data_IF_866968239651
#
_entry.id   IF_866968239651
#
_cell.length_a   1.000
_cell.length_b   1.000
_cell.length_c   1.000
_cell.angle_alpha   90.00
_cell.angle_beta   90.00
_cell.angle_gamma   90.00
#
_symmetry.space_group_name_H-M   'P 1'
#
loop_
_entity.id
_entity.type
_entity.pdbx_description
1 polymer ?
#
# COMPACT_ATOMS: atom_id res chain seq x y z
N UNK A 1 31.27 7.50 15.28
CA UNK A 1 30.35 7.49 14.45
C UNK A 1 30.56 6.74 13.15
N UNK A 2 29.82 5.81 13.20
CA UNK A 2 30.31 4.65 11.77
C UNK A 2 29.72 5.79 10.68
N UNK A 3 30.61 6.07 9.60
CA UNK A 3 30.18 6.62 8.75
C UNK A 3 29.14 5.13 7.74
N UNK A 4 27.51 5.21 7.80
CA UNK A 4 27.15 4.22 7.16
C UNK A 4 27.07 4.51 5.45
N UNK A 5 27.22 3.79 5.04
CA UNK A 5 27.74 3.81 3.55
C UNK A 5 26.15 3.60 2.42
N UNK A 6 26.04 4.78 2.17
CA UNK A 6 24.56 5.21 1.92
C UNK A 6 24.32 4.05 0.57
N UNK A 7 26.04 3.89 -0.18
CA UNK A 7 25.68 2.69 -1.12
C UNK A 7 25.19 1.60 -1.09
N UNK A 8 25.66 1.02 0.34
CA UNK A 8 25.40 -0.12 0.83
C UNK A 8 23.68 0.05 1.17
N UNK A 9 23.08 1.00 1.68
CA UNK A 9 21.98 1.14 2.02
C UNK A 9 20.81 1.19 0.92
N UNK A 10 21.24 1.99 -0.18
CA UNK A 10 20.48 1.61 -1.00
C UNK A 10 20.53 0.46 -1.98
N UNK A 11 21.56 -0.11 -2.07
CA UNK A 11 21.52 -1.85 -2.76
C UNK A 11 20.47 -2.72 -1.20
N UNK A 12 20.66 -2.32 -0.64
CA UNK A 12 20.08 -2.93 1.01
C UNK A 12 18.30 -2.50 0.41
N UNK A 13 18.02 -1.42 0.30
CA UNK A 13 16.64 -1.29 -0.13
C UNK A 13 16.03 -1.45 -1.05
N UNK A 14 17.05 -1.20 -2.57
CA UNK A 14 16.38 -2.24 -3.72
C UNK A 14 15.91 -3.47 -3.56
N UNK A 15 16.94 -3.99 -2.76
CA UNK A 15 16.46 -5.98 -2.49
C UNK A 15 15.23 -6.04 -1.84
N UNK A 16 15.44 -5.46 -0.66
CA UNK A 16 13.77 -5.56 0.20
C UNK A 16 12.71 -4.85 -0.76
N UNK A 17 13.06 -4.30 -1.81
CA UNK A 17 11.72 -3.84 -2.66
C UNK A 17 11.18 -4.58 -3.71
N UNK A 18 12.22 -5.78 -4.01
CA UNK A 18 12.16 -6.37 -5.08
C UNK A 18 11.68 -7.53 -4.55
N UNK A 19 12.03 -8.13 -2.87
CA UNK A 19 11.09 -9.49 -1.81
C UNK A 19 10.15 -8.90 -1.74
N UNK A 20 9.65 -7.76 -1.23
CA UNK A 20 8.24 -7.47 -0.99
C UNK A 20 7.11 -6.74 -2.19
N UNK A 21 8.02 -6.93 -3.73
CA UNK A 21 7.11 -7.41 -4.36
C UNK A 21 6.62 -8.50 -5.04
N UNK A 22 7.45 -9.14 -4.56
CA UNK A 22 7.47 -10.58 -4.76
C UNK A 22 6.53 -11.82 -4.06
N UNK A 23 6.54 -11.33 -2.62
CA UNK A 23 5.90 -11.57 -1.48
C UNK A 23 4.31 -10.66 -1.90
N UNK A 24 4.02 -9.44 -2.12
CA UNK A 24 3.04 -8.89 -2.46
C UNK A 24 2.48 -9.89 -3.67
N UNK A 25 2.69 -9.87 -4.76
CA UNK A 25 1.97 -11.03 -6.04
C UNK A 25 1.79 -12.00 -5.48
N UNK A 26 2.64 -13.03 -4.67
CA UNK A 26 2.13 -13.96 -3.98
C UNK A 26 0.91 -13.78 -3.29
N UNK A 27 1.15 -13.05 -1.58
CA UNK A 27 -0.04 -12.70 -1.15
C UNK A 27 -1.29 -12.39 -1.96
N UNK A 28 -1.24 -11.63 -3.44
CA UNK A 28 -2.49 -11.14 -4.11
C UNK A 28 -2.85 -12.49 -4.65
N UNK A 29 -1.80 -13.74 -5.33
CA UNK A 29 -2.47 -15.06 -5.57
C UNK A 29 -3.47 -15.82 -4.94
N UNK A 30 -2.91 -15.86 -3.41
CA UNK A 30 -2.90 -16.93 -2.64
C UNK A 30 -4.86 -16.20 -2.23
N UNK A 31 -4.90 -14.50 -2.09
CA UNK A 31 -5.99 -14.12 -1.77
C UNK A 31 -7.04 -14.10 -2.63
N UNK A 32 -6.81 -14.23 -4.12
CA UNK A 32 -7.77 -14.34 -5.48
C UNK A 32 -8.00 -16.01 -5.18
N UNK A 33 -7.15 -16.98 -5.15
CA UNK A 33 -7.78 -18.62 -4.91
C UNK A 33 -8.39 -18.72 -4.10
N UNK A 34 -8.36 -18.05 -2.61
CA UNK A 34 -9.01 -18.52 -1.69
C UNK A 34 -10.39 -17.76 -1.77
N UNK A 35 -10.62 -16.46 -2.50
CA UNK A 35 -11.89 -15.96 -2.29
C UNK A 35 -12.89 -17.02 -4.10
N UNK A 36 -11.89 -17.49 -4.60
CA UNK A 36 -12.61 -17.79 -5.64
C UNK A 36 -13.20 -19.47 -5.19
N UNK A 37 -12.67 -19.90 -3.94
CA UNK A 37 -13.33 -21.34 -3.24
C UNK A 37 -14.81 -20.49 -2.39
N UNK A 38 -14.15 -19.63 -1.95
CA UNK A 38 -14.89 -19.02 -0.83
C UNK A 38 -16.49 -18.70 -2.20
N UNK A 39 -16.19 -18.51 -2.89
CA UNK A 39 -17.68 -18.30 -3.87
C UNK A 39 -18.09 -19.14 -4.49
N UNK A 40 -17.57 -20.46 -4.60
CA UNK A 40 -17.93 -21.73 -4.85
C UNK A 40 -18.76 -21.68 -3.30
N UNK A 41 -18.35 -22.24 -2.37
CA UNK A 41 -18.96 -22.47 -1.69
C UNK A 41 -20.30 -21.46 -1.35
N UNK A 42 -20.24 -20.55 -1.20
CA UNK A 42 -21.31 -19.83 -1.36
C UNK A 42 -22.69 -19.51 -2.30
N UNK A 43 -21.91 -20.32 -3.67
CA UNK A 43 -23.45 -20.91 -4.81
C UNK A 43 -24.04 -21.97 -4.35
N UNK A 44 -23.11 -23.05 -3.47
CA UNK A 44 -23.67 -23.78 -2.86
C UNK A 44 -24.63 -24.00 -2.07
N UNK A 45 -24.80 -22.64 -0.39
CA UNK A 45 -25.20 -22.30 0.19
C UNK A 45 -26.20 -22.32 -0.68
N UNK A 46 -26.19 -21.09 -1.71
CA UNK A 46 -27.38 -20.27 -2.15
C UNK A 46 -28.45 -21.23 -2.89
N UNK A 47 -27.97 -22.20 -3.50
CA UNK A 47 -28.34 -23.51 -4.44
C UNK A 47 -29.38 -24.47 -3.06
N UNK A 48 -28.66 -24.93 -1.78
CA UNK A 48 -29.40 -25.18 -1.07
C UNK A 48 -30.62 -24.40 -0.21
N UNK A 49 -30.37 -23.07 -0.18
CA UNK A 49 -31.78 -22.21 -0.26
C UNK A 49 -32.63 -22.21 -1.00
N UNK A 50 -32.03 -22.00 -2.37
CA UNK A 50 -33.05 -21.69 -3.21
C UNK A 50 -34.20 -23.29 -3.45
N UNK A 51 -33.30 -24.38 -3.48
CA UNK A 51 -33.82 -25.86 -2.84
C UNK A 51 -35.37 -25.80 -1.79
N UNK A 52 -34.81 -24.99 -0.71
CA UNK A 52 -35.53 -25.23 0.47
C UNK A 52 -36.86 -24.16 0.65
N UNK A 53 -36.50 -23.28 -0.21
CA UNK A 53 -37.96 -21.84 -0.97
C UNK A 53 -38.66 -22.69 -1.72
N UNK A 54 -38.09 -23.66 -2.98
CA UNK A 54 -39.14 -23.61 -3.58
C UNK A 54 -39.83 -25.52 -2.79
N UNK A 55 -39.07 -25.94 -2.02
CA UNK A 55 -40.19 -27.06 -1.39
C UNK A 55 -41.04 -26.53 -0.59
N UNK A 56 -40.77 -25.41 0.13
CA UNK A 56 -41.85 -25.05 0.63
C UNK A 56 -42.98 -24.26 0.38
N UNK A 57 -42.25 -24.20 -0.82
CA UNK A 57 -43.73 -23.38 -1.87
C UNK A 57 -44.77 -24.34 -2.58
N UNK A 58 -44.25 -25.85 -3.14
CA UNK A 58 -44.37 -27.02 -3.04
C UNK A 58 -45.22 -27.61 -2.00
N UNK A 59 -44.94 -27.70 -0.99
CA UNK A 59 -45.52 -27.69 0.59
C UNK A 59 -46.84 -27.15 0.88
N UNK A 60 -46.52 -25.98 0.52
CA UNK A 60 -47.89 -24.87 0.50
C UNK A 60 -49.13 -25.11 -0.69
N UNK A 61 -48.93 -25.56 -1.72
CA UNK A 61 -49.50 -25.81 -2.40
C UNK A 61 -50.42 -27.29 -2.70
N UNK A 62 -49.31 -27.93 -2.01
CA UNK A 62 -50.12 -29.43 -1.49
C UNK A 62 -50.88 -29.27 -0.77
N UNK A 63 -50.69 -28.34 0.14
CA UNK A 63 -51.56 -28.15 1.38
C UNK A 63 -53.23 -28.07 1.08
N UNK A 64 -52.93 -26.47 0.18
CA UNK A 64 -54.26 -26.14 -0.46
C UNK A 64 -54.47 -27.32 -1.25
N UNK A 65 -54.19 -27.96 -2.22
CA UNK A 65 -54.68 -29.00 -3.11
C UNK A 65 -55.41 -30.25 -2.44
N UNK A 66 -54.66 -30.84 -0.90
CA UNK A 66 -54.98 -31.50 -0.31
C UNK A 66 -56.56 -31.29 0.41
N UNK A 67 -56.17 -29.99 1.20
CA UNK A 67 -57.75 -29.56 1.84
C UNK A 67 -58.88 -29.47 0.75
N UNK A 68 -58.05 -29.02 -0.74
CA UNK A 68 -59.57 -28.79 -1.70
C UNK A 68 -60.45 -30.42 -1.77
N UNK A 69 -59.29 -31.45 -1.86
CA UNK A 69 -59.23 -32.96 -2.44
C UNK A 69 -60.85 -33.10 -1.23
N UNK A 70 -59.85 -33.15 0.05
CA UNK A 70 -60.71 -33.59 1.29
C UNK A 70 -62.09 -32.57 1.62
N UNK A 71 -62.28 -31.69 0.78
CA UNK A 71 -63.82 -30.99 0.71
C UNK A 71 -64.77 -31.61 -0.22
N UNK A 72 -64.02 -32.50 -1.30
CA UNK A 72 -64.95 -33.23 -2.13
C UNK A 72 -66.35 -33.85 -1.84
N UNK A 73 -65.85 -34.82 -0.29
CA UNK A 73 -67.56 -35.40 -0.24
C UNK A 73 -68.43 -34.31 0.07
N UNK A 74 -68.14 -32.74 0.66
CA UNK A 74 -68.65 -32.12 1.04
C UNK A 74 -69.46 -31.73 0.18
N UNK A 75 -68.40 -31.14 -1.12
CA UNK A 75 -68.71 -30.40 -2.34
C UNK A 75 -70.05 -31.25 -2.90
N UNK A 76 -70.20 -32.72 -3.02
CA UNK A 76 -71.03 -33.35 -3.66
C UNK A 76 -72.44 -33.77 -2.42
N UNK A 77 -72.41 -33.29 -1.41
CA UNK A 77 -73.50 -33.70 -0.60
C UNK A 77 -74.25 -32.56 -0.82
N UNK A 78 -73.61 -30.93 -0.53
CA UNK A 78 -73.97 -29.92 -1.07
C UNK A 78 -74.88 -29.77 -2.31
N UNK A 79 -74.28 -29.85 -3.23
CA UNK A 79 -74.75 -30.31 -4.91
C UNK A 79 -75.91 -31.24 -4.37
N UNK A 80 -76.22 -31.97 -4.20
CA UNK A 80 -77.41 -33.24 -3.98
C UNK A 80 -78.30 -32.23 -3.01
N UNK A 81 -77.85 -32.27 -2.01
CA UNK A 81 -78.90 -30.89 -1.12
C UNK A 81 -79.31 -29.98 -1.94
N UNK A 82 -78.60 -28.97 -2.02
CA UNK A 82 -79.34 -27.77 -3.22
C UNK A 82 -79.62 -28.49 -4.41
N UNK A 83 -79.96 -29.54 -5.13
CA UNK A 83 -80.99 -29.90 -6.21
C UNK A 83 -82.39 -30.76 -5.35
N UNK A 84 -82.12 -31.16 -4.17
CA UNK A 84 -83.38 -31.59 -3.81
C UNK A 84 -83.73 -30.24 -2.98
N UNK A 85 -83.45 -29.14 -2.65
CA UNK A 85 -84.28 -28.21 -1.54
C UNK A 85 -84.79 -27.16 -2.91
N UNK A 86 -84.46 -27.08 -3.68
CA UNK A 86 -84.87 -26.13 -5.03
C UNK A 86 -86.15 -26.60 -5.62
N UNK A 87 -85.55 -28.38 -6.03
CA UNK A 87 -86.73 -28.87 -6.68
C UNK A 87 -88.15 -29.35 -6.10
N UNK A 88 -87.86 -29.07 -4.41
CA UNK A 88 -89.08 -29.23 -3.56
C UNK A 88 -89.77 -28.06 -3.38
N UNK A 89 -88.88 -26.55 -3.19
CA UNK A 89 -89.42 -25.44 -3.38
C UNK A 89 -89.67 -25.09 -4.55
N UNK A 90 -89.68 -25.45 -5.86
CA UNK A 90 -90.38 -25.10 -7.07
C UNK A 90 -91.91 -26.05 -7.07
N UNK A 91 -91.48 -27.10 -6.60
CA UNK A 91 -92.51 -28.30 -6.75
C UNK A 91 -93.69 -27.49 -5.47
N UNK A 92 -93.54 -26.93 -5.06
CA UNK A 92 -94.76 -26.40 -3.64
C UNK A 92 -95.02 -25.35 -4.17
N UNK A 93 -94.41 -24.30 -4.83
CA UNK A 93 -94.72 -23.48 -5.73
C UNK A 93 -95.90 -23.95 -6.81
N UNK A 94 -95.84 -25.01 -7.77
CA UNK A 94 -96.28 -25.08 -8.38
C UNK A 94 -97.46 -26.28 -8.46
N UNK A 95 -97.61 -26.45 -6.91
CA UNK A 95 -98.35 -27.13 -6.23
C UNK A 95 -99.80 -26.27 -5.99
N UNK A 96 -99.27 -24.86 -5.62
CA UNK A 96 -100.56 -23.41 -5.91
C UNK A 96 -101.02 -23.60 -6.47
N UNK A 97 -100.09 -23.41 -7.74
CA UNK A 97 -100.89 -23.28 -9.03
C UNK A 97 -102.05 -23.93 -9.37
N UNK A 98 -101.59 -24.98 -9.14
CA UNK A 98 -103.16 -26.35 -9.51
C UNK A 98 -103.89 -26.17 -8.52
N UNK A 99 -103.80 -25.54 -7.72
CA UNK A 99 -104.71 -25.65 -6.60
C UNK A 99 -105.81 -24.55 -6.99
N UNK A 100 -104.99 -23.47 -7.79
CA UNK A 100 -106.17 -22.37 -8.07
C UNK A 100 -106.27 -22.12 -9.41
N UNK A 101 -105.65 -23.50 -10.21
CA UNK A 101 -106.58 -23.79 -11.12
C UNK A 101 -107.97 -24.61 -10.86
N UNK A 102 -108.15 -26.04 -10.03
CA UNK A 102 -109.04 -26.05 -9.50
C UNK A 102 -110.24 -24.99 -8.61
N UNK A 103 -109.69 -24.40 -8.56
CA UNK A 103 -110.22 -23.27 -7.45
C UNK A 103 -111.10 -22.22 -8.76
N UNK A 104 -110.58 -21.98 -10.17
CA UNK A 104 -111.01 -21.22 -11.35
C UNK A 104 -112.54 -21.87 -12.11
N UNK A 105 -111.75 -23.11 -11.95
CA UNK A 105 -112.45 -24.50 -12.28
C UNK A 105 -114.06 -24.28 -11.67
N UNK A 106 -113.90 -24.28 -10.37
CA UNK A 106 -115.12 -24.38 -9.95
C UNK A 106 -115.82 -23.21 -9.79
N UNK A 107 -115.04 -21.86 -9.52
CA UNK A 107 -115.49 -20.44 -9.81
C UNK A 107 -116.45 -20.78 -11.18
N UNK A 108 -115.80 -20.98 -11.78
CA UNK A 108 -116.39 -20.83 -13.77
C UNK A 108 -117.77 -21.63 -13.56
N UNK A 109 -117.90 -22.57 -13.08
CA UNK A 109 -118.93 -23.44 -12.69
C UNK A 109 -120.06 -22.64 -12.04
N UNK A 110 -120.08 -21.95 -10.96
CA UNK A 110 -120.69 -21.14 -10.11
C UNK A 110 -121.01 -20.14 -11.07
N UNK A 111 -119.95 -19.41 -11.61
CA UNK A 111 -120.55 -18.53 -12.65
C UNK A 111 -121.41 -18.72 -13.75
N UNK A 112 -121.42 -20.02 -14.40
CA UNK A 112 -122.27 -20.65 -15.34
C UNK A 112 -123.72 -20.91 -15.00
N UNK A 113 -123.64 -21.47 -13.67
CA UNK A 113 -124.85 -21.61 -12.64
C UNK A 113 -125.40 -20.27 -12.50
N UNK A 114 -125.09 -19.12 -12.31
CA UNK A 114 -125.82 -18.15 -11.84
C UNK A 114 -126.34 -16.95 -12.99
N UNK A 115 -125.93 -17.26 -13.65
CA UNK A 115 -126.22 -16.08 -14.86
C UNK A 115 -126.60 -17.27 -16.50
N UNK A 116 -127.51 -17.28 -16.79
CA UNK A 116 -127.98 -17.62 -18.54
C UNK A 116 -128.16 -16.56 -19.14
N UNK A 117 -127.58 -16.70 -20.58
CA UNK A 117 -126.97 -15.79 -21.36
C UNK A 117 -128.44 -15.53 -21.93
N UNK A 118 -129.75 -15.57 -21.89
CA UNK A 118 -131.17 -15.53 -21.50
C UNK A 118 -131.58 -14.38 -21.67
N UNK A 119 -131.60 -14.23 -20.15
CA UNK A 119 -132.45 -13.12 -18.99
C UNK A 119 -131.51 -12.30 -18.18
N UNK A 120 -131.60 -11.23 -18.26
CA UNK A 120 -130.44 -9.74 -17.52
C UNK A 120 -131.33 -9.68 -16.24
N UNK A 121 -132.38 -9.98 -15.97
CA UNK A 121 -132.96 -9.88 -14.36
C UNK A 121 -132.39 -10.79 -13.57
N UNK A 122 -132.00 -12.29 -13.92
CA UNK A 122 -131.34 -12.78 -13.25
C UNK A 122 -130.25 -12.46 -12.13
N UNK A 123 -129.70 -11.59 -12.58
CA UNK A 123 -128.00 -10.43 -11.98
C UNK A 123 -128.95 -9.76 -10.93
N UNK A 124 -130.13 -9.61 -10.71
CA UNK A 124 -130.65 -8.88 -9.17
C UNK A 124 -131.63 -9.22 -8.17
N UNK A 125 -131.66 -10.94 -8.59
CA UNK A 125 -132.39 -12.08 -7.95
C UNK A 125 -131.24 -11.60 -6.55
N UNK A 126 -132.03 -11.34 -5.31
CA UNK A 126 -131.54 -11.12 -3.78
C UNK A 126 -131.45 -12.61 -3.41
N UNK A 127 -130.07 -12.89 -2.94
CA UNK A 127 -130.05 -14.00 -1.71
C UNK A 127 -129.61 -13.94 -0.75
N UNK A 128 -130.22 -14.82 0.14
CA UNK A 128 -129.70 -14.48 1.61
C UNK A 128 -128.12 -14.50 2.40
N UNK A 129 -127.36 -14.39 1.22
CA UNK A 129 -125.69 -14.19 1.35
C UNK A 129 -125.69 -12.85 2.03
N UNK A 130 -124.67 -13.28 3.15
CA UNK A 130 -124.50 -12.21 4.03
C UNK A 130 -123.02 -11.13 3.78
N UNK A 131 -122.60 -11.51 2.49
CA UNK A 131 -121.58 -10.47 1.76
C UNK A 131 -121.67 -9.75 0.66
N UNK A 132 -122.83 -11.07 -0.15
CA UNK A 132 -123.37 -10.46 -0.98
C UNK A 132 -124.86 -10.67 -1.73
N UNK A 133 -125.78 -9.48 -1.22
CA UNK A 133 -127.22 -10.03 -1.17
C UNK A 133 -127.50 -10.22 -2.81
N UNK A 134 -127.23 -9.36 -3.72
CA UNK A 134 -127.83 -9.56 -5.28
C UNK A 134 -126.52 -10.99 -5.85
N UNK A 135 -126.85 -11.41 -6.80
CA UNK A 135 -126.14 -12.12 -7.70
C UNK A 135 -125.28 -11.01 -8.78
N UNK A 136 -125.17 -10.23 -8.77
CA UNK A 136 -124.38 -9.25 -9.99
C UNK A 136 -122.94 -8.81 -8.90
N UNK A 137 -123.61 -8.81 -7.75
CA UNK A 137 -121.98 -8.87 -6.37
C UNK A 137 -121.30 -9.88 -6.29
N UNK A 138 -121.99 -10.91 -6.01
CA UNK A 138 -121.52 -12.44 -5.59
C UNK A 138 -120.52 -12.66 -7.07
N UNK A 139 -121.32 -12.38 -8.29
CA UNK A 139 -120.75 -12.73 -9.94
C UNK A 139 -119.45 -11.45 -9.96
N UNK A 140 -119.21 -10.49 -9.78
CA UNK A 140 -118.82 -9.17 -9.48
C UNK A 140 -117.24 -9.88 -8.54
N UNK A 141 -117.20 -10.58 -7.26
CA UNK A 141 -116.47 -10.79 -6.09
C UNK A 141 -115.70 -11.98 -6.52
N UNK A 142 -116.65 -12.83 -7.33
CA UNK A 142 -116.24 -14.08 -7.98
C UNK A 142 -114.84 -14.07 -9.20
N UNK A 143 -115.17 -13.25 -10.10
CA UNK A 143 -114.46 -12.52 -10.82
C UNK A 143 -113.43 -12.05 -10.53
N UNK A 144 -113.36 -10.95 -9.54
CA UNK A 144 -112.32 -10.92 -8.81
C UNK A 144 -111.59 -11.83 -8.23
N UNK A 145 -111.84 -12.42 -7.43
CA UNK A 145 -110.79 -13.86 -7.12
C UNK A 145 -109.98 -14.46 -8.03
N UNK A 146 -110.77 -14.61 -9.43
CA UNK A 146 -110.19 -15.48 -10.49
C UNK A 146 -109.48 -14.64 -11.15
N UNK A 147 -109.52 -13.22 -10.77
CA UNK A 147 -108.49 -12.30 -11.90
C UNK A 147 -107.34 -11.97 -10.45
N UNK A 148 -107.38 -12.35 -9.45
CA UNK A 148 -106.45 -12.07 -8.24
C UNK A 148 -105.61 -13.21 -8.66
N UNK A 149 -106.33 -14.42 -8.20
CA UNK A 149 -105.60 -15.74 -9.21
C UNK A 149 -104.57 -16.17 -10.37
N UNK A 150 -105.47 -14.95 -11.16
CA UNK A 150 -104.42 -14.90 -12.63
C UNK A 150 -103.10 -14.37 -12.10
N UNK A 151 -103.27 -13.35 -11.58
CA UNK A 151 -102.11 -12.47 -11.19
C UNK A 151 -100.96 -12.67 -9.94
N UNK A 152 -101.46 -13.74 -9.46
CA UNK A 152 -100.87 -14.37 -8.57
C UNK A 152 -99.96 -15.67 -9.22
N UNK A 153 -100.46 -16.51 -10.03
CA UNK A 153 -100.37 -17.66 -10.84
C UNK A 153 -99.09 -16.95 -11.99
N UNK A 154 -99.22 -15.33 -12.04
CA UNK A 154 -98.30 -14.83 -12.87
C UNK A 154 -97.19 -14.59 -12.21
N UNK A 155 -97.20 -13.69 -11.19
CA UNK A 155 -96.17 -14.06 -9.53
C UNK A 155 -95.10 -15.20 -9.64
N UNK A 156 -95.99 -16.14 -9.57
CA UNK A 156 -95.22 -17.32 -8.94
C UNK A 156 -94.87 -18.24 -10.16
N UNK A 157 -95.30 -18.03 -11.26
CA UNK A 157 -94.74 -18.32 -12.42
C UNK A 157 -93.20 -17.87 -12.77
N UNK A 158 -93.28 -16.06 -12.16
CA UNK A 158 -91.87 -15.87 -11.99
C UNK A 158 -90.80 -16.28 -11.24
N UNK A 159 -91.32 -15.72 -9.85
CA UNK A 159 -90.56 -16.86 -8.90
C UNK A 159 -90.17 -18.40 -9.32
N UNK A 160 -90.72 -18.52 -9.90
CA UNK A 160 -90.35 -20.19 -10.42
C UNK A 160 -88.83 -20.22 -11.18
N UNK A 161 -88.94 -19.27 -12.03
CA UNK A 161 -88.23 -19.16 -12.73
C UNK A 161 -86.76 -18.30 -12.41
N UNK A 162 -87.00 -17.55 -11.58
CA UNK A 162 -86.22 -17.18 -10.86
C UNK A 162 -85.40 -18.28 -9.61
N UNK A 163 -85.74 -19.05 -8.98
CA UNK A 163 -85.34 -20.47 -8.33
C UNK A 163 -84.97 -21.32 -9.07
N UNK A 164 -85.71 -21.93 -10.50
CA UNK A 164 -84.39 -22.67 -11.35
C UNK A 164 -83.29 -22.13 -12.03
N UNK A 165 -83.18 -20.68 -11.87
CA UNK A 165 -82.03 -19.62 -12.34
C UNK A 165 -80.95 -20.15 -11.28
N UNK A 166 -81.64 -19.59 -9.89
CA UNK A 166 -80.48 -19.51 -9.00
C UNK A 166 -80.01 -21.04 -8.82
N UNK A 167 -80.55 -22.22 -8.79
CA UNK A 167 -80.73 -23.65 -8.43
C UNK A 167 -79.49 -23.99 -9.81
N UNK A 168 -79.38 -23.37 -10.95
CA UNK A 168 -78.38 -23.71 -11.77
C UNK A 168 -77.38 -22.82 -11.42
N UNK A 169 -77.56 -21.23 -11.27
CA UNK A 169 -76.26 -20.70 -10.52
C UNK A 169 -75.11 -21.58 -9.85
N UNK A 170 -75.89 -21.69 -8.53
CA UNK A 170 -75.58 -22.37 -7.65
C UNK A 170 -74.76 -24.27 -7.88
N UNK A 171 -75.37 -24.73 -8.68
CA UNK A 171 -75.08 -26.45 -9.01
C UNK A 171 -73.80 -25.78 -9.96
N UNK A 172 -73.65 -24.85 -10.72
CA UNK A 172 -72.42 -24.91 -11.96
C UNK A 172 -71.53 -23.98 -11.03
N UNK A 173 -71.40 -23.45 -9.82
CA UNK A 173 -70.28 -23.10 -8.67
C UNK A 173 -69.38 -24.39 -8.42
N UNK A 174 -70.57 -24.92 -7.88
CA UNK A 174 -70.59 -26.37 -7.02
C UNK A 174 -69.60 -27.02 -7.93
N UNK A 175 -70.08 -27.16 -9.46
CA UNK A 175 -69.68 -28.20 -10.69
C UNK A 175 -67.95 -27.04 -10.53
N UNK A 176 -68.15 -26.53 -10.92
CA UNK A 176 -66.13 -25.60 -11.08
C UNK A 176 -65.87 -25.82 -9.94
N UNK A 177 -66.15 -25.81 -8.32
CA UNK A 177 -65.33 -26.52 -7.02
C UNK A 177 -64.50 -27.69 -7.28
N UNK A 178 -65.65 -28.19 -7.50
CA UNK A 178 -65.57 -30.39 -8.07
C UNK A 178 -64.56 -30.15 -9.04
N UNK A 179 -64.57 -29.43 -10.29
CA UNK A 179 -63.81 -29.58 -11.58
C UNK A 179 -62.16 -28.89 -11.09
N UNK A 180 -62.09 -28.62 -9.99
CA UNK A 180 -60.98 -27.85 -9.45
C UNK A 180 -60.17 -28.85 -8.32
N UNK A 181 -61.36 -29.37 -7.70
CA UNK A 181 -60.93 -30.17 -6.97
C UNK A 181 -60.24 -31.86 -7.51
N UNK A 182 -61.08 -32.28 -8.50
CA UNK A 182 -60.20 -32.89 -9.59
C UNK A 182 -59.47 -33.22 -10.20
N UNK A 183 -59.40 -31.62 -10.95
CA UNK A 183 -57.67 -31.25 -10.91
C UNK A 183 -56.77 -32.12 -9.95
N UNK A 184 -56.88 -30.87 -9.26
CA UNK A 184 -56.18 -31.21 -7.75
C UNK A 184 -55.18 -32.51 -7.72
N UNK A 185 -56.45 -33.07 -7.45
CA UNK A 185 -56.10 -35.08 -7.49
C UNK A 185 -55.66 -35.60 -8.41
N UNK A 186 -55.22 -35.14 -9.15
CA UNK A 186 -54.39 -35.73 -10.71
C UNK A 186 -53.05 -35.02 -10.60
N UNK A 187 -52.99 -33.93 -9.76
CA UNK A 187 -51.66 -32.91 -9.91
C UNK A 187 -50.75 -32.94 -8.62
N UNK A 188 -51.36 -34.05 -7.33
CA UNK A 188 -50.96 -33.98 -6.15
C UNK A 188 -49.90 -35.28 -6.06
N UNK A 189 -49.72 -36.00 -6.86
CA UNK A 189 -48.94 -37.14 -7.06
C UNK A 189 -47.86 -36.89 -7.81
N UNK A 190 -48.04 -36.07 -8.79
CA UNK A 190 -46.47 -35.40 -9.55
C UNK A 190 -45.94 -34.16 -8.51
N UNK A 191 -47.14 -33.13 -7.94
CA UNK A 191 -45.76 -32.64 -6.79
C UNK A 191 -45.15 -32.94 -5.68
N UNK A 192 -45.87 -34.35 -5.33
CA UNK A 192 -45.27 -35.19 -4.24
C UNK A 192 -44.13 -35.98 -5.09
N UNK A 193 -44.15 -36.60 -5.92
CA UNK A 193 -42.70 -36.95 -6.46
C UNK A 193 -41.77 -35.80 -6.67
N UNK A 194 -42.30 -34.68 -7.39
CA UNK A 194 -41.42 -33.56 -7.40
C UNK A 194 -40.80 -32.97 -6.05
N UNK A 195 -41.48 -33.07 -4.76
CA UNK A 195 -41.15 -32.81 -3.83
C UNK A 195 -40.17 -33.57 -3.25
N UNK A 196 -40.27 -34.40 -3.30
CA UNK A 196 -39.32 -35.88 -2.87
C UNK A 196 -37.90 -35.81 -3.56
N UNK A 197 -38.02 -35.70 -4.97
CA UNK A 197 -36.99 -35.52 -5.94
C UNK A 197 -36.10 -33.86 -5.06
N UNK A 198 -36.62 -33.05 -4.93
CA UNK A 198 -36.44 -32.06 -4.77
C UNK A 198 -35.47 -32.19 -2.81
N UNK A 199 -36.46 -32.35 -2.05
CA UNK A 199 -35.74 -33.22 -1.13
C UNK A 199 -34.17 -33.96 -0.87
N UNK A 200 -34.63 -34.91 -1.60
CA UNK A 200 -33.47 -35.98 -1.72
C UNK A 200 -32.26 -34.85 -2.37
N UNK A 201 -32.49 -34.07 -3.31
CA UNK A 201 -31.14 -33.31 -3.36
C UNK A 201 -30.34 -32.38 -2.78
N UNK A 202 -31.70 -31.63 -1.98
CA UNK A 202 -31.63 -30.57 -0.90
C UNK A 202 -30.42 -31.82 0.50
N UNK A 203 -31.10 -32.72 0.41
CA UNK A 203 -30.26 -33.08 1.85
C UNK A 203 -28.64 -33.81 1.08
N UNK A 204 -28.64 -33.97 -0.21
CA UNK A 204 -27.56 -34.33 -0.97
C UNK A 204 -26.34 -32.95 -0.72
N UNK A 205 -27.05 -31.91 -1.31
CA UNK A 205 -26.05 -30.82 -1.26
C UNK A 205 -26.40 -30.26 0.38
N UNK A 206 -26.94 -30.20 1.41
CA UNK A 206 -26.53 -29.73 2.92
C UNK A 206 -25.99 -30.81 3.25
N UNK A 207 -25.89 -32.63 2.74
CA UNK A 207 -24.09 -33.83 3.39
C UNK A 207 -23.28 -33.02 2.88
N UNK A 208 -23.32 -32.43 1.79
CA UNK A 208 -21.88 -31.97 0.65
C UNK A 208 -21.66 -30.49 1.66
N UNK A 209 -22.17 -29.80 1.74
CA UNK A 209 -22.00 -28.40 2.93
C UNK A 209 -21.41 -28.88 4.13
N UNK A 210 -22.02 -29.84 4.79
CA UNK A 210 -20.95 -30.08 6.08
C UNK A 210 -19.99 -31.14 5.87
N UNK A 211 -19.89 -31.96 4.81
CA UNK A 211 -18.59 -32.12 4.96
C UNK A 211 -17.60 -31.27 4.20
N UNK A 212 -17.71 -29.99 3.81
CA UNK A 212 -16.98 -29.17 3.59
C UNK A 212 -16.48 -27.49 4.37
N UNK A 213 -17.51 -28.10 5.26
CA UNK A 213 -17.69 -26.71 6.09
C UNK A 213 -16.60 -26.37 6.87
N UNK A 214 -15.77 -27.20 7.52
CA UNK A 214 -14.28 -27.02 8.00
C UNK A 214 -13.26 -26.35 7.09
N UNK A 215 -13.19 -26.36 5.87
CA UNK A 215 -12.88 -25.96 4.72
C UNK A 215 -12.72 -24.80 4.28
N UNK A 216 -14.51 -24.96 4.35
CA UNK A 216 -15.05 -23.36 4.12
C UNK A 216 -14.32 -22.36 5.31
N UNK A 217 -14.49 -22.61 6.48
CA UNK A 217 -13.87 -21.78 7.46
C UNK A 217 -12.77 -21.39 7.06
N UNK A 218 -12.00 -22.24 7.18
CA UNK A 218 -10.47 -22.27 6.85
C UNK A 218 -10.10 -21.32 5.67
N UNK A 219 -10.70 -21.14 4.25
CA UNK A 219 -10.48 -20.65 3.31
C UNK A 219 -11.41 -19.36 3.64
N UNK A 220 -12.02 -18.73 4.91
CA UNK A 220 -12.63 -17.44 5.04
C UNK A 220 -11.27 -17.26 6.21
N UNK A 221 -10.97 -17.60 6.91
CA UNK A 221 -9.89 -17.51 7.59
C UNK A 221 -8.54 -17.19 6.66
N UNK A 222 -8.12 -17.92 5.62
CA UNK A 222 -7.44 -17.91 5.00
C UNK A 222 -7.22 -16.38 3.97
N UNK A 223 -8.31 -16.26 3.73
CA UNK A 223 -8.70 -15.01 2.69
C UNK A 223 -8.36 -13.72 3.53
N UNK A 224 -8.94 -13.69 5.07
CA UNK A 224 -9.02 -12.92 5.89
C UNK A 224 -7.51 -12.21 6.25
N UNK A 225 -6.39 -13.36 6.30
CA UNK A 225 -5.17 -13.41 6.60
C UNK A 225 -4.38 -12.81 4.98
N UNK A 226 -5.16 -13.55 4.13
CA UNK A 226 -4.23 -12.97 3.38
C UNK A 226 -4.74 -11.68 2.73
N UNK A 227 -5.71 -11.07 2.81
CA UNK A 227 -6.06 -9.65 2.84
C UNK A 227 -5.30 -8.42 3.71
N UNK A 228 -5.34 -9.07 4.70
CA UNK A 228 -4.16 -8.32 5.98
C UNK A 228 -2.63 -8.29 5.34
N UNK A 229 -2.53 -9.21 4.88
CA UNK A 229 -0.84 -9.76 4.25
C UNK A 229 -0.98 -8.63 3.06
N UNK A 230 -1.81 -8.29 2.36
CA UNK A 230 -1.62 -7.54 0.85
C UNK A 230 -1.47 -6.20 1.54
N UNK A 231 -2.20 -5.58 2.17
CA UNK A 231 -2.61 -4.34 2.92
C UNK A 231 -0.93 -4.10 3.53
N UNK A 232 -0.19 -4.95 4.35
CA UNK A 232 0.92 -4.83 5.03
C UNK A 232 1.74 -4.87 3.99
N UNK A 233 1.95 -5.50 2.88
CA UNK A 233 3.42 -5.89 2.26
C UNK A 233 2.99 -4.09 1.32
N UNK A 234 1.80 -3.72 0.88
CA UNK A 234 1.30 -2.45 -0.29
C UNK A 234 1.70 -1.42 1.07
N UNK A 235 1.66 -1.13 2.08
CA UNK A 235 2.14 -0.20 3.08
C UNK A 235 3.73 -0.39 3.40
N UNK A 236 4.35 -1.29 3.36
CA UNK A 236 5.77 -1.91 3.32
C UNK A 236 6.30 -1.08 2.32
N UNK A 237 5.54 -1.56 1.27
CA UNK A 237 6.24 -1.31 -0.54
C UNK A 237 6.33 0.28 -0.60
N UNK A 238 5.01 0.94 -0.25
CA UNK A 238 5.51 2.55 -0.06
C UNK A 238 6.04 3.02 1.04
N UNK A 239 6.70 2.46 2.10
CA UNK A 239 7.14 2.96 3.13
C UNK A 239 9.30 3.19 1.96
N UNK A 240 9.70 1.72 1.90
CA UNK A 240 10.43 1.30 0.87
C UNK A 240 10.80 2.54 -0.39
N UNK A 241 9.80 2.70 -1.11
CA UNK A 241 10.16 3.14 -2.24
C UNK A 241 10.75 4.72 -1.77
N UNK A 242 9.96 5.20 -0.65
CA UNK A 242 9.89 6.65 -0.47
C UNK A 242 11.64 6.49 0.28
N UNK A 243 12.08 5.52 0.76
CA UNK A 243 13.14 4.97 1.28
C UNK A 243 14.38 5.15 0.63
N UNK A 244 14.04 4.30 -0.75
CA UNK A 244 14.55 4.25 -2.04
C UNK A 244 15.24 5.30 -2.62
N UNK A 245 13.92 6.41 -2.62
CA UNK A 245 13.84 7.67 -3.27
C UNK A 245 15.21 8.58 -2.83
N UNK A 246 15.12 8.73 -1.25
CA UNK A 246 15.38 9.86 -0.38
C UNK A 246 17.05 9.36 -0.73
N UNK A 247 17.36 7.88 -0.55
CA UNK A 247 18.74 7.38 -0.60
C UNK A 247 19.50 7.32 -1.80
N UNK A 248 18.77 7.59 -3.11
CA UNK A 248 19.50 7.62 -4.63
C UNK A 248 19.62 9.04 -4.71
N UNK A 249 18.72 10.04 -3.87
CA UNK A 249 18.87 11.40 -4.35
C UNK A 249 20.57 12.21 -3.15
N UNK A 250 20.64 11.07 -2.16
CA UNK A 250 21.10 11.65 -1.30
C UNK A 250 22.73 11.06 -1.94
N UNK A 251 23.09 9.87 -2.80
CA UNK A 251 23.83 9.34 -3.20
C UNK A 251 24.21 9.88 -4.56
N UNK A 252 22.99 10.43 -5.07
CA UNK A 252 23.31 11.29 -6.71
C UNK A 252 24.21 12.81 -5.83
N UNK A 253 23.53 13.40 -5.17
CA UNK A 253 24.32 14.77 -4.27
C UNK A 253 25.78 14.16 -4.17
N UNK A 254 26.35 12.99 -3.51
CA UNK A 254 27.70 12.83 -2.95
C UNK A 254 28.47 12.96 -4.23
N UNK A 255 27.72 12.05 -4.75
CA UNK A 255 28.28 11.81 -6.17
C UNK A 255 29.10 13.00 -6.91
N UNK A 256 27.72 14.01 -6.83
CA UNK A 256 28.08 15.76 -7.51
C UNK A 256 29.27 16.06 -6.51
N UNK A 257 29.13 15.88 -5.66
CA UNK A 257 30.09 16.58 -4.75
C UNK A 257 31.42 15.78 -4.60
N UNK A 258 31.92 14.62 -4.82
CA UNK A 258 32.93 14.18 -4.85
C UNK A 258 33.80 14.64 -6.46
N UNK A 259 32.99 13.91 -7.78
CA UNK A 259 32.79 15.19 -9.13
C UNK A 259 33.93 16.26 -8.63
N UNK A 260 32.77 16.99 -8.16
CA UNK A 260 33.80 18.54 -8.11
C UNK A 260 35.36 18.47 -7.19
N UNK A 261 35.54 17.64 -6.16
CA UNK A 261 36.18 17.66 -5.39
C UNK A 261 37.46 17.17 -6.15
N UNK A 262 37.12 16.02 -6.88
CA UNK A 262 38.14 15.68 -7.88
C UNK A 262 39.36 16.59 -8.64
N UNK A 263 38.17 16.98 -9.55
CA UNK A 263 38.14 18.40 -10.51
C UNK A 263 38.96 19.30 -9.95
N UNK A 264 38.63 19.52 -8.43
CA UNK A 264 39.40 20.90 -8.20
C UNK A 264 40.76 20.22 -7.46
N UNK A 265 40.78 18.84 -7.04
CA UNK A 265 42.15 18.58 -6.75
C UNK A 265 43.07 18.59 -8.08
N UNK A 266 42.53 17.70 -9.42
CA UNK A 266 43.35 17.95 -10.67
C UNK A 266 43.68 19.50 -10.95
N UNK A 267 42.88 20.63 -10.83
CA UNK A 267 43.42 21.55 -10.85
C UNK A 267 44.43 22.32 -10.31
N UNK A 268 44.68 21.51 -8.53
CA UNK A 268 45.46 22.23 -7.73
C UNK A 268 46.75 21.43 -8.01
N UNK A 269 46.78 20.17 -8.44
CA UNK A 269 47.97 18.92 -8.91
C UNK A 269 48.48 20.19 -9.95
N UNK A 270 48.11 20.69 -10.88
CA UNK A 270 48.62 21.28 -12.34
C UNK A 270 48.94 22.64 -12.06
N UNK A 271 48.32 23.27 -11.09
CA UNK A 271 48.82 24.46 -10.52
C UNK A 271 50.24 24.21 -9.09
N UNK A 272 50.30 23.11 -8.13
CA UNK A 272 51.37 22.67 -7.92
C UNK A 272 52.58 22.25 -8.61
N UNK A 273 52.53 21.59 -10.21
CA UNK A 273 53.54 21.46 -11.13
C UNK A 273 53.94 22.75 -12.08
N UNK A 274 53.05 23.67 -12.21
CA UNK A 274 53.41 25.00 -12.74
C UNK A 274 54.09 25.86 -11.72
N UNK A 275 53.83 25.84 -10.35
CA UNK A 275 54.49 26.51 -9.54
C UNK A 275 55.62 26.05 -8.90
N UNK A 276 56.29 24.42 -8.83
CA UNK A 276 57.41 23.80 -8.97
C UNK A 276 57.87 24.05 -10.49
N UNK A 277 57.80 23.97 -11.57
CA UNK A 277 58.77 24.72 -12.55
C UNK A 277 59.04 26.09 -12.90
N UNK A 278 58.00 26.68 -12.12
CA UNK A 278 58.09 27.57 -12.33
C UNK A 278 59.54 28.50 -11.05
N UNK A 279 59.48 28.05 -9.82
CA UNK A 279 60.40 28.36 -8.85
C UNK A 279 61.55 27.63 -8.76
N UNK A 280 61.57 26.19 -9.53
CA UNK A 280 63.13 26.04 -10.09
C UNK A 280 63.76 26.48 -11.26
N UNK A 281 62.86 27.12 -12.33
CA UNK A 281 63.52 28.08 -13.54
C UNK A 281 64.35 29.29 -12.54
N UNK A 282 63.49 29.98 -12.04
CA UNK A 282 63.99 30.87 -11.12
C UNK A 282 64.81 30.86 -10.28
N UNK A 283 65.26 29.86 -9.65
CA UNK A 283 66.26 29.29 -8.91
C UNK A 283 67.52 29.21 -9.50
N UNK A 284 67.45 28.48 -10.61
CA UNK A 284 68.59 28.17 -11.80
C UNK A 284 69.02 29.67 -12.62
N UNK A 285 68.17 31.07 -12.74
CA UNK A 285 68.07 32.06 -13.45
C UNK A 285 68.64 32.66 -12.07
N UNK A 286 68.57 32.68 -10.95
CA UNK A 286 69.11 33.80 -10.17
C UNK A 286 70.59 33.38 -9.86
N UNK A 287 70.83 31.49 -9.56
CA UNK A 287 71.97 31.12 -9.65
C UNK A 287 73.18 31.66 -10.92
N UNK A 288 72.34 31.09 -12.24
CA UNK A 288 73.27 31.83 -13.20
C UNK A 288 73.50 33.46 -13.07
N UNK A 289 72.65 33.78 -12.72
CA UNK A 289 73.24 35.61 -12.14
C UNK A 289 74.25 35.58 -11.39
N UNK A 290 74.24 34.89 -9.95
CA UNK A 290 75.43 35.11 -8.81
C UNK A 290 76.08 34.68 -9.64
N UNK A 291 75.94 33.23 -10.38
CA UNK A 291 77.34 32.81 -11.01
C UNK A 291 78.39 34.13 -11.63
N UNK A 292 77.71 34.69 -12.51
CA UNK A 292 78.13 35.75 -12.94
C UNK A 292 78.65 36.64 -12.14
N UNK A 293 77.95 36.97 -11.04
CA UNK A 293 78.88 38.13 -10.04
C UNK A 293 79.62 37.57 -9.97
N UNK A 294 79.95 36.37 -9.38
CA UNK A 294 81.12 36.03 -8.44
C UNK A 294 82.23 36.01 -9.52
N UNK A 295 82.33 35.49 -10.96
CA UNK A 295 83.10 35.69 -12.06
C UNK A 295 83.74 37.16 -12.25
N UNK A 296 82.91 37.88 -12.05
CA UNK A 296 83.18 39.86 -12.43
C UNK A 296 84.46 39.93 -10.85
N UNK A 297 84.01 39.52 -9.78
CA UNK A 297 84.49 39.57 -8.80
C UNK A 297 86.21 38.94 -8.69
N UNK A 298 86.22 37.63 -8.92
CA UNK A 298 87.41 37.20 -8.99
C UNK A 298 88.35 37.71 -10.24
N UNK A 299 87.83 38.48 -11.64
CA UNK A 299 88.54 38.84 -12.01
C UNK A 299 89.07 40.28 -11.53
N UNK A 300 87.84 40.85 -10.79
CA UNK A 300 88.33 42.11 -10.27
C UNK A 300 89.52 41.60 -9.16
N UNK A 301 89.58 40.91 -8.30
CA UNK A 301 90.74 40.48 -7.46
C UNK A 301 91.52 39.98 -7.73
N UNK A 302 92.15 39.06 -9.07
CA UNK A 302 92.94 38.91 -9.47
C UNK A 302 93.80 40.24 -10.27
N UNK A 303 93.12 40.71 -10.67
CA UNK A 303 93.33 42.59 -11.63
C UNK A 303 94.42 43.42 -10.21
N UNK A 304 93.41 42.76 -9.30
CA UNK A 304 94.13 43.43 -7.83
C UNK A 304 95.14 42.87 -7.73
N UNK A 305 95.45 41.51 -7.12
CA UNK A 305 96.11 40.95 -6.57
C UNK A 305 97.31 40.74 -7.48
N UNK A 306 97.63 40.95 -9.27
CA UNK A 306 98.18 41.21 -10.26
C UNK A 306 98.70 42.80 -10.20
N UNK A 307 98.24 43.97 -9.76
CA UNK A 307 98.48 44.54 -9.32
C UNK A 307 99.48 45.09 -8.15
N UNK A 308 99.18 44.20 -7.21
CA UNK A 308 100.04 44.17 -6.19
C UNK A 308 101.35 43.57 -6.16
N UNK A 309 101.24 42.25 -6.75
CA UNK A 309 102.40 42.10 -7.14
C UNK A 309 103.36 42.31 -7.69
N UNK A 310 103.16 42.95 -9.08
CA UNK A 310 104.12 44.25 -9.41
C UNK A 310 104.85 45.22 -8.72
N UNK A 311 103.66 45.96 -7.84
CA UNK A 311 104.39 46.80 -6.79
C UNK A 311 105.52 45.91 -5.55
N UNK A 312 105.05 44.58 -5.16
CA UNK A 312 105.82 43.85 -3.82
C UNK A 312 107.48 43.91 -4.96
N UNK A 313 107.31 43.54 -6.58
CA UNK A 313 108.11 43.30 -7.28
C UNK A 313 109.57 44.52 -7.48
N UNK A 314 108.79 46.09 -7.59
CA UNK A 314 109.28 47.16 -7.84
C UNK A 314 109.63 47.20 -6.17
N UNK A 315 109.12 46.72 -5.10
CA UNK A 315 109.91 47.02 -3.57
C UNK A 315 111.18 46.68 -3.17
N UNK A 316 110.98 44.95 -4.02
CA UNK A 316 111.93 43.91 -3.84
C UNK A 316 113.34 44.32 -4.99
N UNK A 317 112.76 45.17 -5.42
CA UNK A 317 114.21 45.47 -6.64
C UNK A 317 114.75 46.83 -5.78
N UNK A 318 113.91 47.64 -5.19
CA UNK A 318 114.47 48.67 -4.31
C UNK A 318 115.47 47.81 -3.12
N UNK A 319 114.56 47.21 -2.62
CA UNK A 319 115.44 46.58 -1.73
C UNK A 319 116.81 45.83 -1.97
N UNK A 320 117.04 45.22 -3.18
CA UNK A 320 118.34 44.56 -3.17
C UNK A 320 119.17 45.71 -3.97
N UNK A 321 118.83 46.99 -4.53
CA UNK A 321 120.16 48.12 -4.75
C UNK A 321 119.87 48.99 -3.34
N UNK A 322 119.46 48.78 -2.03
CA UNK A 322 119.60 49.21 -1.20
C UNK A 322 120.78 48.29 -0.52
N UNK A 323 120.24 46.85 -0.24
CA UNK A 323 121.44 45.96 -0.03
C UNK A 323 122.52 46.21 -0.98
N UNK A 324 122.64 45.80 -1.61
CA UNK A 324 124.34 46.62 -2.64
C UNK A 324 124.35 47.61 -1.71
N UNK A 325 124.12 48.95 -1.81
CA UNK A 325 124.86 49.84 -1.15
C UNK A 325 124.72 49.50 0.32
N UNK A 326 124.56 49.34 1.06
CA UNK A 326 124.39 48.26 2.33
C UNK A 326 126.69 47.39 2.15
N UNK A 327 126.09 46.52 1.51
CA UNK A 327 127.27 46.10 1.23
C UNK A 327 128.87 46.84 0.75
N UNK A 328 128.29 47.70 0.05
CA UNK A 328 129.24 49.00 -0.43
C UNK A 328 129.56 49.46 0.71
N UNK A 329 128.98 49.93 1.70
CA UNK A 329 129.10 50.55 2.77
C UNK A 329 129.89 49.88 4.31
N UNK A 330 129.78 48.17 4.27
CA UNK A 330 130.16 47.60 4.91
C UNK A 330 131.50 47.54 4.25
N UNK A 331 131.93 46.97 3.11
CA UNK A 331 133.10 47.03 2.18
C UNK A 331 134.36 48.46 2.38
N UNK A 332 133.40 49.56 2.66
CA UNK A 332 134.56 50.57 3.25
C UNK A 332 134.85 50.42 5.03
N UNK A 333 133.83 50.29 5.77
CA UNK A 333 133.89 49.82 7.11
C UNK A 333 134.80 48.85 7.41
N UNK A 334 135.31 47.95 6.42
CA UNK A 334 136.11 46.40 6.58
C UNK A 334 137.56 47.54 6.31
N UNK A 335 137.56 48.15 5.30
CA UNK A 335 139.29 49.30 5.27
C UNK A 335 139.54 50.43 6.20
N UNK A 336 138.48 50.74 7.30
CA UNK A 336 139.14 51.29 7.98
C UNK A 336 139.19 50.65 9.60
N UNK A 337 138.76 49.35 9.78
CA UNK A 337 139.28 48.91 11.23
C UNK A 337 140.65 47.99 11.08
N UNK A 338 141.42 47.96 9.48
CA UNK A 338 142.41 47.33 10.04
C UNK A 338 144.03 48.37 10.66
N UNK A 339 143.50 49.59 10.71
CA UNK A 339 145.08 50.59 11.27
C UNK A 339 144.51 50.65 12.56
N UNK A 340 143.33 50.79 13.17
CA UNK A 340 143.27 51.40 14.58
C UNK A 340 143.68 50.22 15.53
N UNK A 341 143.88 49.09 14.91
CA UNK A 341 144.48 47.66 16.14
C UNK A 341 145.67 48.01 16.01
N UNK A 342 146.56 48.60 15.86
CA UNK A 342 147.81 48.66 16.39
C UNK A 342 148.54 49.47 17.29
N UNK A 343 147.66 50.77 17.75
CA UNK A 343 147.41 51.87 18.31
C UNK A 343 146.95 51.42 20.04
N UNK A 344 146.34 49.99 20.35
CA UNK A 344 146.07 49.91 21.20
C UNK A 344 146.71 49.34 22.41
N UNK A 345 148.14 49.19 21.59
CA UNK A 345 149.18 47.96 22.44
C UNK A 345 149.85 48.90 23.38
N UNK A 346 149.52 50.51 23.26
CA UNK A 346 150.04 51.61 24.30
C UNK A 346 149.66 51.73 25.57
N UNK A 347 148.97 50.64 26.09
CA UNK A 347 148.11 51.26 27.42
C UNK A 347 147.82 49.67 28.67
N UNK A 348 148.63 48.93 28.08
CA UNK A 348 148.59 48.40 29.51
C UNK A 348 150.43 48.35 30.83
N UNK A 349 150.62 50.05 30.81
CA UNK A 349 151.27 50.08 31.59
C UNK A 349 150.22 50.91 32.92
N UNK A 350 150.50 51.43 33.75
CA UNK A 350 149.45 51.74 35.08
C UNK A 350 148.54 51.07 35.60
N UNK A 351 148.58 50.41 36.05
CA UNK A 351 147.36 49.21 37.35
C UNK A 351 147.77 48.41 38.44
N UNK A 352 149.10 48.11 38.35
CA UNK A 352 150.08 47.42 39.34
C UNK A 352 150.56 48.25 40.36
N UNK A 353 151.04 49.81 40.30
CA UNK A 353 151.37 50.53 41.33
C UNK A 353 151.07 50.07 42.53
N UNK A 354 150.09 48.80 43.21
CA UNK A 354 149.60 48.10 44.32
C UNK A 354 150.59 47.73 44.77
N UNK A 355 152.17 47.87 45.02
CA UNK A 355 152.80 47.51 46.14
C UNK A 355 153.92 48.69 46.48
N UNK A 356 152.59 49.70 46.84
CA UNK A 356 153.41 50.97 47.71
C UNK A 356 153.66 50.47 48.89
N UNK A 357 155.32 50.66 48.55
CA UNK A 357 155.84 51.26 50.18
C UNK A 357 156.72 51.02 51.09
N UNK A 358 155.86 49.97 51.57
CA UNK A 358 156.02 49.03 52.86
C UNK A 358 157.23 48.61 52.89
N UNK A 359 158.31 48.76 53.66
CA UNK A 359 159.39 48.29 54.52
C UNK A 359 160.61 48.49 53.53
N UNK A 360 161.19 50.22 53.49
CA UNK A 360 162.50 50.13 53.65
C UNK A 360 162.62 49.96 55.06
N UNK A 361 163.48 48.58 55.07
CA UNK A 361 164.26 48.45 56.76
C UNK A 361 164.51 46.67 56.39
N UNK A 362 165.10 46.49 55.49
CA UNK A 362 165.76 45.35 55.85
C UNK A 362 167.09 45.20 55.14
N UNK A 363 168.15 46.27 55.71
CA UNK A 363 169.55 45.90 55.81
C UNK A 363 170.21 44.92 54.81
N UNK A 364 171.13 45.47 54.21
CA UNK A 364 172.26 45.77 54.61
C UNK A 364 173.04 44.74 55.59
N UNK A 365 173.37 43.79 54.97
CA UNK A 365 173.95 42.20 55.51
C UNK A 365 174.90 41.59 54.39
N UNK A 366 176.43 41.38 54.31
CA UNK A 366 177.10 40.52 53.97
C UNK A 366 176.90 39.63 52.97
N UNK A 367 177.63 39.34 51.82
CA UNK A 367 179.32 39.13 52.14
C UNK A 367 179.30 38.35 52.40
N UNK A 368 179.85 36.74 52.09
CA UNK A 368 180.90 36.32 52.23
C UNK A 368 180.92 35.33 53.42
N UNK A 369 180.83 33.85 53.44
CA UNK A 369 180.92 32.38 53.75
C UNK A 369 180.36 31.54 53.75
N UNK A 370 180.85 30.37 52.32
CA UNK A 370 181.78 29.32 53.14
C UNK A 370 181.01 28.49 53.83
N UNK A 371 180.97 26.87 52.67
CA UNK A 371 181.11 25.55 53.15
C UNK A 371 180.37 25.03 53.99
N UNK A 372 179.72 23.89 53.76
CA UNK A 372 179.15 22.28 53.97
C UNK A 372 178.27 22.75 55.63
N UNK A 373 177.56 21.38 55.30
CA UNK A 373 177.51 20.73 56.48
C UNK A 373 176.82 21.14 57.76
N UNK A 374 175.77 19.85 58.78
CA UNK A 374 175.24 18.79 58.27
C UNK A 374 174.33 18.44 58.93
N UNK A 375 173.36 17.84 59.34
CA UNK A 375 173.03 17.05 60.04
C UNK A 375 173.04 15.43 59.06
#
# INVERSE_FOLDING_TARGET
MLKTNIKSESIKAKQTLEDLKELLEESKSLFDQSNKKADEHNKEVAKASELQKKIEAIFKDLNIKKELIDSLPTIENEKQTTKQDYDNQIKEEKDFIKEMDEDDKLIKRILDDLVSDKNFSEWYVYSDRLIDGFNHQYIARLKDAMWSNRHEKTRINKLVKELEKEQKEKLDQLEKTKNEAEKAKKEVPMLEEKSKEMQAELEKTNKHLLEINDQAAQNNEDLKMYKDEVQKFEQALEFVVKKEAELSKKLSEQNKQLTNLLAQKQEIEKALSELEISTAKTISDATLKHDKEILKIDKLAYQKETSINKKIDELEKLITKIEEVIKEIQKQLVKNKKVKLLKVCIYTGWFCFFFFFLQSNILKVCKSKINKYKY
#
